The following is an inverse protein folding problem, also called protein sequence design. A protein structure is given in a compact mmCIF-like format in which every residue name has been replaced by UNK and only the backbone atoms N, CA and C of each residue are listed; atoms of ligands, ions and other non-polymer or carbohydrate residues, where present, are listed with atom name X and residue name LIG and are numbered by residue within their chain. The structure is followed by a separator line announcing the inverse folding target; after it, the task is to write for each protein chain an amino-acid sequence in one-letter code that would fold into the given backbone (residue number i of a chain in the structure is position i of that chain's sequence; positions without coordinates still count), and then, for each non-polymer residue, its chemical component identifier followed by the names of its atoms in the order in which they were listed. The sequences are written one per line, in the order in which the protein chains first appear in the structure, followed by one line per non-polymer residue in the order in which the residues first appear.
data_IF_631880587265
#
_entry.id   IF_631880587265
#
_cell.length_a   1.000
_cell.length_b   1.000
_cell.length_c   1.000
_cell.angle_alpha   90.00
_cell.angle_beta   90.00
_cell.angle_gamma   90.00
#
_symmetry.space_group_name_H-M   'P 1'
#
loop_
_entity.id
_entity.type
_entity.pdbx_description
1 polymer ?
#
# COMPACT_ATOMS: atom_id res chain seq x y z
N UNK A 1 -50.71 10.22 51.20
CA UNK A 1 -49.96 11.02 49.46
C UNK A 1 -50.25 10.49 48.70
N UNK A 2 -50.86 11.74 47.58
CA UNK A 2 -52.07 11.76 46.62
C UNK A 2 -52.12 10.79 45.98
N UNK A 3 -52.89 9.98 45.33
CA UNK A 3 -53.64 9.22 44.46
C UNK A 3 -53.56 10.14 42.93
N UNK A 4 -52.68 9.80 41.96
CA UNK A 4 -52.09 10.52 40.87
C UNK A 4 -53.84 9.79 39.78
N UNK A 5 -54.31 8.68 39.94
CA UNK A 5 -55.12 7.85 38.82
C UNK A 5 -56.35 8.72 39.30
N UNK A 6 -56.73 8.91 37.61
CA UNK A 6 -57.81 9.68 37.74
C UNK A 6 -59.05 8.76 38.01
N UNK A 7 -60.03 9.49 39.03
CA UNK A 7 -61.18 8.95 39.53
C UNK A 7 -62.23 8.35 38.57
N UNK A 8 -62.28 8.66 36.91
CA UNK A 8 -63.13 8.40 36.36
C UNK A 8 -62.85 7.16 35.70
N UNK A 9 -63.41 5.95 34.71
CA UNK A 9 -63.35 5.24 33.89
C UNK A 9 -62.95 5.88 32.77
N UNK A 10 -63.06 6.46 32.17
CA UNK A 10 -63.09 7.50 30.94
C UNK A 10 -61.65 7.64 30.89
N UNK A 11 -60.89 8.67 32.08
CA UNK A 11 -60.02 8.97 32.14
C UNK A 11 -58.71 7.78 32.51
N UNK A 12 -59.16 7.02 33.16
CA UNK A 12 -58.03 5.80 33.30
C UNK A 12 -57.91 5.11 31.97
N UNK A 13 -58.74 4.90 31.09
CA UNK A 13 -58.88 4.66 29.57
C UNK A 13 -57.95 5.55 28.45
N UNK A 14 -57.80 6.67 28.88
CA UNK A 14 -57.23 7.94 28.33
C UNK A 14 -55.89 7.92 28.68
N UNK A 15 -55.67 7.77 30.25
CA UNK A 15 -54.12 7.24 30.37
C UNK A 15 -53.11 6.40 29.86
N UNK A 16 -53.82 5.19 29.90
CA UNK A 16 -53.53 3.90 28.95
C UNK A 16 -53.13 4.08 27.86
N UNK A 17 -54.27 5.07 26.79
CA UNK A 17 -53.79 5.02 25.30
C UNK A 17 -52.50 6.10 25.31
N UNK A 18 -53.02 7.12 26.35
CA UNK A 18 -51.50 8.08 26.14
C UNK A 18 -50.01 7.16 25.98
N UNK A 19 -50.39 6.34 27.36
CA UNK A 19 -49.14 5.49 27.76
C UNK A 19 -48.21 4.52 26.38
N UNK A 20 -49.59 4.18 25.56
CA UNK A 20 -49.52 3.22 24.70
C UNK A 20 -48.87 4.00 23.55
N UNK A 21 -49.37 5.08 23.31
CA UNK A 21 -48.88 6.13 22.10
C UNK A 21 -47.52 7.02 22.57
N UNK A 22 -46.93 7.10 23.83
CA UNK A 22 -45.98 7.31 24.37
C UNK A 22 -44.84 6.49 23.98
N UNK A 23 -45.36 5.11 24.10
CA UNK A 23 -44.45 3.63 24.06
C UNK A 23 -44.19 3.35 22.68
N UNK A 24 -44.96 3.73 21.67
CA UNK A 24 -45.00 3.65 20.68
C UNK A 24 -44.06 4.54 19.40
N UNK A 25 -44.22 5.98 19.95
CA UNK A 25 -43.21 6.67 19.66
C UNK A 25 -41.70 6.64 20.55
N UNK A 26 -41.24 6.03 21.67
CA UNK A 26 -40.37 5.51 21.71
C UNK A 26 -39.27 4.54 21.25
N UNK A 27 -40.34 3.55 20.73
CA UNK A 27 -40.34 2.25 19.80
C UNK A 27 -39.94 2.91 18.38
N UNK A 28 -40.13 3.67 17.85
CA UNK A 28 -40.09 4.55 16.32
C UNK A 28 -38.65 5.08 16.50
N UNK A 29 -38.84 6.12 17.62
CA UNK A 29 -37.41 6.64 17.94
C UNK A 29 -36.16 5.74 17.73
N UNK A 30 -36.14 4.50 18.58
CA UNK A 30 -35.23 3.49 18.96
C UNK A 30 -34.94 2.62 17.35
N UNK A 31 -36.21 2.49 16.96
CA UNK A 31 -35.84 1.48 15.79
C UNK A 31 -35.25 2.58 14.22
N UNK A 32 -35.54 3.79 14.71
CA UNK A 32 -35.13 5.27 13.34
C UNK A 32 -33.26 5.18 13.46
N UNK A 33 -32.98 5.32 14.98
CA UNK A 33 -31.75 4.97 15.40
C UNK A 33 -31.13 3.72 14.44
N UNK A 34 -31.48 2.59 15.48
CA UNK A 34 -30.68 0.90 14.73
C UNK A 34 -30.87 1.05 13.63
N UNK A 35 -31.65 0.99 12.49
CA UNK A 35 -32.08 1.79 10.77
C UNK A 35 -30.86 2.21 10.80
N UNK A 36 -30.49 3.40 11.32
CA UNK A 36 -29.62 4.09 10.39
C UNK A 36 -27.82 4.04 10.99
N UNK A 37 -27.95 2.77 11.65
CA UNK A 37 -26.43 2.15 12.49
C UNK A 37 -25.92 0.92 11.50
N UNK A 38 -27.04 0.19 11.52
CA UNK A 38 -27.73 -0.77 9.96
C UNK A 38 -26.69 -0.40 8.62
N UNK A 39 -27.45 1.09 8.41
CA UNK A 39 -26.87 1.49 6.96
C UNK A 39 -25.20 1.54 6.88
N UNK A 40 -24.70 2.05 7.92
CA UNK A 40 -23.43 2.45 8.50
C UNK A 40 -22.28 1.10 8.34
N UNK A 41 -22.86 0.49 8.98
CA UNK A 41 -22.33 -1.18 9.31
C UNK A 41 -22.15 -2.16 7.99
N UNK A 42 -23.71 -2.13 6.95
CA UNK A 42 -23.26 -2.22 5.56
C UNK A 42 -22.12 -1.73 4.67
N UNK A 43 -22.36 -0.05 5.15
CA UNK A 43 -21.46 0.58 4.19
C UNK A 43 -19.97 -0.04 4.54
N UNK A 44 -19.75 0.11 5.98
CA UNK A 44 -18.16 -0.24 6.64
C UNK A 44 -17.97 -2.00 5.56
N UNK A 45 -19.02 -2.55 6.06
CA UNK A 45 -18.56 -4.16 5.31
C UNK A 45 -18.38 -3.89 3.82
N UNK A 46 -18.71 -3.28 3.37
CA UNK A 46 -18.71 -3.14 1.60
C UNK A 46 -17.06 -2.83 1.68
N UNK A 47 -16.84 -1.48 2.21
CA UNK A 47 -15.41 -0.96 2.11
C UNK A 47 -14.10 -1.95 2.32
N UNK A 48 -14.75 -3.00 3.84
CA UNK A 48 -13.64 -3.79 3.64
C UNK A 48 -13.75 -5.13 2.84
N UNK A 49 -14.66 -5.25 2.39
CA UNK A 49 -14.77 -6.17 1.45
C UNK A 49 -14.16 -6.03 -0.09
N UNK A 50 -14.44 -4.40 -0.71
CA UNK A 50 -13.76 -3.68 -1.59
C UNK A 50 -11.93 -3.74 -1.55
N UNK A 51 -11.70 -4.02 -0.22
CA UNK A 51 -10.39 -3.54 -0.12
C UNK A 51 -9.40 -4.63 -0.04
N UNK A 52 -10.18 -5.92 0.04
CA UNK A 52 -9.45 -6.91 -1.10
C UNK A 52 -8.81 -7.59 -2.29
N UNK A 53 -9.61 -6.28 -3.20
CA UNK A 53 -9.20 -6.28 -4.31
C UNK A 53 -8.16 -4.65 -4.24
N UNK A 54 -8.56 -3.60 -3.94
CA UNK A 54 -6.92 -3.06 -3.53
C UNK A 54 -5.88 -3.16 -3.45
N UNK A 55 -6.01 -3.92 -2.56
CA UNK A 55 -4.52 -4.99 -1.96
C UNK A 55 -3.97 -5.79 -3.43
N UNK A 56 -4.68 -6.56 -3.86
CA UNK A 56 -4.46 -7.00 -5.02
C UNK A 56 -3.80 -6.07 -5.83
N UNK A 57 -4.33 -5.21 -5.98
CA UNK A 57 -4.08 -3.72 -7.02
C UNK A 57 -2.71 -3.30 -6.64
N UNK A 58 -2.77 -2.97 -5.08
CA UNK A 58 -1.10 -2.82 -4.78
C UNK A 58 -0.24 -3.58 -5.37
N UNK A 59 -0.28 -4.53 -5.24
CA UNK A 59 0.93 -5.67 -5.42
C UNK A 59 0.88 -5.87 -6.90
N UNK A 60 -0.42 -5.39 -7.94
CA UNK A 60 0.04 -5.22 -9.14
C UNK A 60 0.55 -4.24 -9.45
N UNK A 61 0.58 -3.06 -8.85
CA UNK A 61 1.31 -1.52 -9.32
C UNK A 61 3.18 -2.37 -8.51
N UNK A 62 3.28 -2.89 -7.77
CA UNK A 62 4.54 -3.02 -7.04
C UNK A 62 5.08 -4.15 -8.01
N UNK A 63 4.86 -4.90 -8.67
CA UNK A 63 4.93 -6.00 -9.68
C UNK A 63 5.24 -5.06 -10.70
N UNK A 64 4.52 -4.73 -11.35
CA UNK A 64 4.84 -3.87 -12.45
C UNK A 64 5.92 -2.78 -12.69
N UNK A 65 6.14 -1.95 -11.50
CA UNK A 65 7.32 -1.26 -10.98
C UNK A 65 8.64 -2.11 -11.17
N UNK A 66 8.80 -3.24 -10.38
CA UNK A 66 9.78 -4.33 -10.53
C UNK A 66 10.24 -4.57 -11.77
N UNK A 67 8.89 -5.34 -12.86
CA UNK A 67 9.70 -5.28 -14.12
C UNK A 67 10.12 -4.75 -14.93
N UNK A 68 9.23 -3.05 -14.84
CA UNK A 68 9.41 -2.27 -16.01
C UNK A 68 10.39 -1.09 -15.42
N UNK A 69 10.92 -0.89 -14.41
CA UNK A 69 11.27 0.37 -13.26
C UNK A 69 10.94 1.39 -13.87
N UNK A 70 9.27 2.02 -14.15
CA UNK A 70 8.66 2.78 -14.38
C UNK A 70 8.17 3.84 -13.15
N UNK A 71 8.72 4.77 -13.00
CA UNK A 71 8.43 5.70 -11.52
C UNK A 71 6.63 5.79 -11.59
N UNK A 72 5.88 5.72 -12.77
CA UNK A 72 4.21 5.88 -13.03
C UNK A 72 4.18 4.71 -11.74
N UNK A 73 4.72 3.61 -11.85
CA UNK A 73 3.73 2.63 -11.41
C UNK A 73 3.82 3.04 -9.65
N UNK A 74 4.79 3.58 -8.89
CA UNK A 74 4.70 4.26 -7.27
C UNK A 74 3.75 5.21 -7.70
N UNK A 75 3.42 5.99 -8.30
CA UNK A 75 2.32 7.25 -8.24
C UNK A 75 0.88 6.26 -8.22
N UNK A 76 0.59 5.58 -9.11
CA UNK A 76 -0.30 4.29 -9.09
C UNK A 76 -0.46 3.48 -8.11
N UNK A 77 0.22 3.28 -7.27
CA UNK A 77 0.52 2.21 -6.04
C UNK A 77 0.01 3.18 -4.83
N UNK A 78 0.93 4.72 -4.95
CA UNK A 78 0.27 5.46 -3.91
C UNK A 78 -1.18 6.12 -4.11
N UNK A 79 -1.62 6.21 -5.02
CA UNK A 79 -2.91 6.72 -5.36
C UNK A 79 -3.83 5.65 -4.39
N UNK A 80 -3.78 4.24 -5.00
CA UNK A 80 -4.85 3.06 -5.00
C UNK A 80 -4.50 2.87 -3.42
N UNK A 81 -3.22 3.06 -2.72
CA UNK A 81 -2.92 3.26 -1.17
C UNK A 81 -3.29 4.27 -0.37
N UNK A 82 -3.66 5.41 -0.55
CA UNK A 82 -4.54 6.32 -0.38
C UNK A 82 -5.96 6.03 -0.14
N UNK A 83 -6.49 5.80 -1.30
CA UNK A 83 -7.80 5.04 -1.71
C UNK A 83 -8.06 4.03 -0.44
N UNK A 84 -6.95 3.14 -0.47
CA UNK A 84 -7.12 1.80 0.48
C UNK A 84 -7.56 1.92 2.11
N UNK A 85 -6.29 3.46 2.44
CA UNK A 85 -6.27 3.77 3.61
C UNK A 85 -7.26 4.10 3.99
N UNK A 86 -8.11 4.93 3.34
CA UNK A 86 -8.79 6.12 3.72
C UNK A 86 -9.93 5.54 3.60
N UNK A 87 -11.05 3.77 2.89
CA UNK A 87 -11.54 3.13 2.98
C UNK A 87 -11.40 2.31 4.30
N UNK A 88 -10.67 1.88 4.70
CA UNK A 88 -9.97 1.23 6.20
C UNK A 88 -10.17 2.03 7.21
N UNK A 89 -9.66 3.23 7.48
CA UNK A 89 -9.58 4.21 8.22
C UNK A 89 -11.32 4.34 8.29
N UNK A 90 -12.64 4.77 7.46
CA UNK A 90 -13.68 4.99 7.54
C UNK A 90 -14.58 3.60 8.26
N UNK A 91 -14.11 2.63 7.76
CA UNK A 91 -14.87 1.82 8.37
C UNK A 91 -14.03 1.39 9.59
N UNK A 92 -13.14 1.60 9.99
CA UNK A 92 -12.46 1.95 11.71
C UNK A 92 -13.46 2.80 12.19
N UNK A 93 -13.21 3.41 11.97
CA UNK A 93 -14.22 4.71 12.82
C UNK A 93 -15.52 4.51 12.99
N UNK A 94 -16.26 3.79 11.80
CA UNK A 94 -17.68 3.19 12.50
C UNK A 94 -17.70 1.96 13.21
N UNK A 95 -16.98 1.29 13.00
CA UNK A 95 -16.70 0.00 14.12
C UNK A 95 -16.61 0.45 15.49
N UNK A 96 -15.65 1.56 15.27
CA UNK A 96 -15.19 2.18 17.21
C UNK A 96 -16.52 2.88 17.93
N UNK A 97 -17.53 3.68 16.65
CA UNK A 97 -18.39 4.15 16.97
C UNK A 97 -19.59 3.30 17.45
N UNK A 98 -19.46 1.80 16.64
CA UNK A 98 -20.72 0.70 17.70
C UNK A 98 -19.78 0.12 18.30
N UNK A 99 -18.42 -0.06 18.95
CA UNK A 99 -18.00 -0.94 20.34
C UNK A 99 -18.15 -1.94 19.51
N UNK A 100 -17.57 -2.49 18.34
CA UNK A 100 -16.98 -3.56 17.81
C UNK A 100 -15.54 -4.25 18.43
N UNK A 101 -16.11 -5.45 18.60
CA UNK A 101 -15.04 -6.15 18.16
C UNK A 101 -14.12 -5.72 17.31
N UNK A 102 -14.42 -6.07 16.17
CA UNK A 102 -13.39 -6.36 15.11
C UNK A 102 -12.97 -5.03 14.38
N UNK A 103 -13.20 -3.58 15.15
CA UNK A 103 -12.37 -2.60 15.18
C UNK A 103 -10.81 -2.83 15.27
N UNK A 104 -10.41 -3.58 15.87
CA UNK A 104 -9.07 -3.65 16.47
C UNK A 104 -7.95 -4.58 15.24
N UNK A 105 -8.93 -5.48 14.58
CA UNK A 105 -8.46 -6.12 13.64
C UNK A 105 -8.50 -5.11 12.33
N UNK A 106 -9.20 -4.13 12.25
CA UNK A 106 -8.92 -2.99 10.79
C UNK A 106 -7.80 -2.37 11.18
N UNK A 107 -7.47 -2.29 12.63
CA UNK A 107 -6.66 -1.59 13.02
C UNK A 107 -5.06 -1.95 12.67
N UNK A 108 -5.24 -3.15 12.82
CA UNK A 108 -4.01 -4.06 12.95
C UNK A 108 -4.05 -3.99 11.05
N UNK A 109 -4.95 -4.40 10.49
CA UNK A 109 -4.73 -4.26 8.97
C UNK A 109 -4.20 -2.99 8.39
N UNK A 110 -4.79 -1.59 8.90
CA UNK A 110 -3.85 0.00 8.55
C UNK A 110 -2.74 -0.39 9.08
N UNK A 111 -1.96 -0.98 10.14
CA UNK A 111 -0.74 -0.73 10.86
C UNK A 111 0.14 -1.55 9.96
N UNK A 112 -0.48 -2.95 9.55
CA UNK A 112 0.49 -3.58 8.37
C UNK A 112 0.40 -3.17 6.92
N UNK A 113 -0.25 -2.42 6.31
CA UNK A 113 -0.56 -1.79 5.01
C UNK A 113 0.63 -0.75 5.21
N UNK A 114 0.73 -0.06 6.31
CA UNK A 114 1.72 1.24 6.43
C UNK A 114 2.96 0.76 6.23
N UNK A 115 3.24 -0.16 6.64
CA UNK A 115 4.69 -0.91 7.16
C UNK A 115 4.74 -1.08 5.30
N UNK A 116 4.18 -2.01 4.57
CA UNK A 116 3.76 -2.86 3.29
C UNK A 116 4.12 -1.57 2.26
N UNK A 117 3.58 0.35 2.26
CA UNK A 117 3.86 1.23 1.86
C UNK A 117 5.24 1.75 2.00
N UNK A 118 5.88 1.84 3.29
CA UNK A 118 7.15 2.06 3.61
C UNK A 118 8.15 0.75 2.92
N UNK A 119 7.60 -0.08 3.08
CA UNK A 119 8.78 -1.14 2.38
C UNK A 119 8.91 -1.08 1.03
N UNK A 120 7.89 -0.96 0.05
CA UNK A 120 8.35 -0.55 -1.01
C UNK A 120 8.30 0.84 -1.29
N UNK A 121 8.24 1.72 -0.46
CA UNK A 121 9.04 3.30 -0.76
C UNK A 121 10.55 2.67 -1.04
N UNK A 122 11.01 2.38 0.01
CA UNK A 122 12.61 1.45 0.14
C UNK A 122 12.52 1.15 -0.99
N UNK A 123 12.12 0.15 -1.11
CA UNK A 123 12.41 -0.47 -2.61
C UNK A 123 12.55 0.78 -3.82
N UNK A 124 11.71 1.18 -4.47
CA UNK A 124 11.84 2.63 -5.40
C UNK A 124 12.95 2.96 -5.18
N UNK A 125 13.08 3.66 -3.94
CA UNK A 125 14.33 4.50 -3.94
C UNK A 125 15.55 3.53 -4.03
N UNK A 126 15.81 2.72 -3.31
CA UNK A 126 16.97 1.60 -3.84
C UNK A 126 17.11 1.63 -5.52
N UNK A 127 16.08 1.02 -5.86
CA UNK A 127 15.77 0.86 -7.72
C UNK A 127 16.44 2.02 -7.94
N UNK A 128 16.13 3.16 -7.95
CA UNK A 128 16.47 5.11 -8.27
C UNK A 128 18.12 4.91 -8.10
N UNK A 129 18.30 4.69 -6.84
CA UNK A 129 19.67 4.88 -6.88
C UNK A 129 20.49 3.77 -7.96
N UNK A 130 20.23 2.86 -8.35
CA UNK A 130 20.74 2.11 -8.57
C UNK A 130 20.91 2.33 -10.53
N UNK A 131 19.28 2.77 -10.92
CA UNK A 131 19.54 3.55 -12.17
C UNK A 131 17.66 2.71 -12.88
N UNK A 132 16.81 3.70 -13.27
CA UNK A 132 15.75 3.12 -13.72
C UNK A 132 15.60 2.69 -15.14
N UNK A 133 16.72 3.14 -15.74
CA UNK A 133 17.10 3.53 -17.44
C UNK A 133 19.16 3.13 -16.93
N UNK A 134 19.28 2.91 -18.45
CA UNK A 134 20.83 2.23 -18.67
C UNK A 134 21.46 3.54 -18.13
N UNK A 135 21.23 4.84 -18.39
CA UNK A 135 21.27 6.06 -18.56
C UNK A 135 21.73 6.79 -17.36
N UNK A 136 20.94 6.26 -16.16
CA UNK A 136 20.61 6.70 -14.88
C UNK A 136 21.27 5.94 -13.57
N UNK A 137 21.15 6.73 -12.69
CA UNK A 137 21.62 6.18 -11.10
C UNK A 137 23.06 5.52 -11.20
N UNK A 138 23.50 4.88 -10.42
CA UNK A 138 24.48 3.96 -10.40
C UNK A 138 25.14 3.42 -11.96
N UNK A 139 23.89 2.71 -12.39
CA UNK A 139 24.41 2.17 -14.23
C UNK A 139 24.58 3.16 -15.09
N UNK A 140 24.37 4.36 -15.30
CA UNK A 140 24.51 5.46 -15.58
C UNK A 140 26.33 5.39 -15.60
N UNK A 141 26.38 6.17 -14.20
CA UNK A 141 27.75 6.12 -13.97
C UNK A 141 28.88 5.53 -14.40
N UNK A 142 28.29 4.29 -14.21
CA UNK A 142 29.45 3.08 -14.74
C UNK A 142 29.58 3.00 -15.61
N UNK A 143 28.64 3.08 -17.12
CA UNK A 143 28.85 2.84 -18.70
C UNK A 143 29.20 4.27 -18.78
N UNK A 144 29.15 5.41 -18.17
CA UNK A 144 30.33 6.66 -18.44
C UNK A 144 31.68 6.28 -18.61
N UNK A 145 31.57 5.73 -17.20
CA UNK A 145 33.25 5.45 -16.81
C UNK A 145 33.96 4.09 -17.81
N UNK A 146 32.81 3.19 -18.14
CA UNK A 146 33.42 2.53 -18.68
C UNK A 146 33.81 3.04 -20.42
N UNK A 147 32.87 3.73 -20.57
CA UNK A 147 32.46 4.00 -22.08
C UNK A 147 34.16 5.80 -22.21
N UNK A 148 34.66 5.94 -20.93
CA UNK A 148 35.80 6.53 -21.01
C UNK A 148 37.44 6.00 -20.80
N UNK A 149 37.62 5.13 -20.40
CA UNK A 149 38.36 3.96 -20.37
C UNK A 149 38.45 3.34 -22.06
N UNK A 150 37.56 2.92 -22.26
CA UNK A 150 37.04 2.34 -23.19
C UNK A 150 37.75 3.16 -24.78
N UNK A 151 37.63 4.55 -24.60
CA UNK A 151 38.36 5.55 -25.61
C UNK A 151 39.66 5.55 -25.41
N UNK A 152 39.91 5.57 -23.91
CA UNK A 152 41.51 5.74 -23.74
C UNK A 152 41.86 4.33 -24.30
N UNK A 153 41.85 3.46 -23.77
CA UNK A 153 42.52 1.93 -24.38
C UNK A 153 42.64 2.22 -25.96
N UNK A 154 41.86 2.55 -26.18
CA UNK A 154 41.65 2.50 -27.99
C UNK A 154 43.00 3.65 -28.71
N UNK A 155 43.32 4.27 -27.86
CA UNK A 155 43.93 5.14 -28.34
C UNK A 155 45.41 4.46 -28.48
N UNK A 156 45.90 3.87 -27.31
CA UNK A 156 46.98 2.68 -27.25
C UNK A 156 47.19 2.34 -28.43
N UNK A 157 46.28 1.84 -29.01
CA UNK A 157 46.53 0.76 -30.04
C UNK A 157 47.18 -0.57 -29.68
N UNK A 158 47.36 -0.79 -28.05
CA UNK A 158 47.87 -2.44 -27.95
C UNK A 158 46.86 -3.46 -27.71
N UNK A 159 46.86 -4.30 -28.82
CA UNK A 159 45.82 -5.56 -28.91
C UNK A 159 45.36 -6.33 -27.21
N UNK A 160 46.56 -6.64 -26.63
CA UNK A 160 47.03 -7.02 -25.62
C UNK A 160 46.09 -6.70 -24.86
N UNK A 161 46.25 -5.39 -24.32
CA UNK A 161 45.22 -4.25 -22.97
C UNK A 161 43.96 -4.24 -23.74
N UNK A 162 43.63 -4.22 -24.85
CA UNK A 162 42.40 -4.34 -25.58
C UNK A 162 41.36 -5.40 -25.38
N UNK A 163 42.33 -6.68 -25.53
CA UNK A 163 41.60 -8.24 -24.85
C UNK A 163 41.16 -7.80 -23.58
N UNK A 164 41.89 -7.44 -22.87
CA UNK A 164 42.13 -7.46 -21.23
C UNK A 164 40.85 -6.36 -20.88
N UNK A 165 40.67 -5.10 -21.68
CA UNK A 165 39.23 -4.16 -21.49
C UNK A 165 38.04 -5.19 -21.87
N UNK A 166 38.21 -6.20 -22.60
CA UNK A 166 36.87 -7.05 -23.36
C UNK A 166 36.06 -8.18 -22.03
N UNK A 167 37.09 -8.04 -21.77
CA UNK A 167 37.87 -9.34 -20.04
C UNK A 167 36.69 -9.03 -19.10
N UNK A 168 37.06 -7.82 -18.75
CA UNK A 168 36.60 -7.28 -17.58
C UNK A 168 35.20 -6.66 -18.11
N UNK A 169 34.99 -6.16 -19.33
CA UNK A 169 33.56 -5.84 -19.51
C UNK A 169 32.45 -7.05 -19.64
N UNK A 170 33.32 -8.26 -20.07
CA UNK A 170 32.11 -9.23 -20.08
C UNK A 170 31.71 -9.93 -18.78
N UNK A 171 32.93 -9.42 -17.74
CA UNK A 171 32.20 -9.85 -16.01
C UNK A 171 31.54 -8.77 -15.93
N UNK A 172 31.68 -7.55 -16.50
CA UNK A 172 30.63 -6.82 -15.90
C UNK A 172 29.19 -6.75 -16.51
N UNK A 173 28.88 -7.38 -17.52
CA UNK A 173 27.94 -7.43 -19.14
C UNK A 173 27.09 -8.80 -18.15
N UNK A 174 27.78 -9.29 -17.30
CA UNK A 174 27.38 -10.86 -17.08
C UNK A 174 26.81 -10.52 -15.14
N UNK A 175 27.74 -10.15 -14.55
CA UNK A 175 26.82 -9.14 -13.57
C UNK A 175 25.77 -8.64 -13.57
N UNK A 176 25.54 -7.53 -14.33
CA UNK A 176 24.48 -6.92 -14.81
C UNK A 176 23.04 -7.42 -15.20
N UNK A 177 23.48 -8.60 -16.20
CA UNK A 177 22.34 -9.64 -16.84
C UNK A 177 21.95 -10.29 -15.33
N UNK A 178 22.75 -11.17 -14.33
CA UNK A 178 22.55 -11.76 -13.35
C UNK A 178 22.77 -12.06 -12.24
N UNK A 179 22.88 -10.69 -11.95
CA UNK A 179 23.49 -10.30 -10.58
C UNK A 179 23.85 -11.14 -9.72
N UNK A 180 25.04 -11.59 -9.98
CA UNK A 180 25.66 -13.02 -9.76
C UNK A 180 27.14 -12.31 -9.27
N UNK A 181 27.57 -12.76 -7.54
CA UNK A 181 28.46 -11.64 -7.07
C UNK A 181 29.89 -12.54 -7.42
N UNK A 182 29.95 -13.92 -8.28
CA UNK A 182 31.12 -14.37 -8.85
C UNK A 182 31.77 -13.68 -9.84
N UNK A 183 31.28 -12.88 -10.38
CA UNK A 183 31.35 -11.62 -11.53
C UNK A 183 31.88 -10.44 -11.36
N UNK A 184 31.84 -10.27 -9.81
CA UNK A 184 32.46 -9.55 -9.32
C UNK A 184 33.55 -9.38 -9.22
N UNK A 185 33.69 -10.64 -8.15
CA UNK A 185 35.16 -11.60 -7.83
C UNK A 185 36.12 -11.35 -9.06
N UNK A 186 35.10 -12.13 -10.24
CA UNK A 186 35.96 -12.34 -11.59
C UNK A 186 36.73 -11.09 -12.07
N UNK A 187 35.64 -9.61 -12.06
CA UNK A 187 36.21 -8.39 -12.81
C UNK A 187 37.68 -7.90 -11.35
N UNK A 188 37.30 -8.11 -10.67
CA UNK A 188 37.97 -8.18 -9.47
C UNK A 188 39.72 -8.78 -9.29
N UNK A 189 39.63 -9.71 -10.18
CA UNK A 189 41.12 -10.56 -10.31
C UNK A 189 42.05 -9.90 -11.11
N UNK A 190 43.28 -9.94 -10.87
CA UNK A 190 44.29 -9.50 -11.64
C UNK A 190 44.23 -9.96 -12.96
N UNK A 191 44.36 -9.68 -14.14
CA UNK A 191 44.14 -9.87 -15.74
C UNK A 191 45.49 -10.77 -15.75
N UNK A 192 45.53 -12.15 -16.00
CA UNK A 192 46.76 -12.56 -16.44
C UNK A 192 47.37 -11.66 -17.49
N UNK A 193 48.86 -11.66 -17.22
CA UNK A 193 49.53 -10.50 -18.42
C UNK A 193 49.93 -11.36 -18.89
#
# INVERSE_FOLDING_TARGET
MRHFLPKTIKAQLASVAVLILLSVVVFAATFYTSFSQLDKLDQASMDILKSQTSVLMLRRHEKDFMARNDVKYKDKFENEFNTLSGRLSSASAVLASLNMEKQSDVQAMLNKLEKYKYDFEVLVEQRLTVGVSHDKGLQGVAREASHRIEREIQRIKDDSIYKQLLMLRRHEKDFLLRSDEKYVDAFNQPLAV
#
